data_IF_368400709424
#
_entry.id   IF_368400709424
#
_cell.length_a   1.000
_cell.length_b   1.000
_cell.length_c   1.000
_cell.angle_alpha   90.00
_cell.angle_beta   90.00
_cell.angle_gamma   90.00
#
_symmetry.space_group_name_H-M   'P 1'
#
loop_
_entity.id
_entity.type
_entity.pdbx_description
1 polymer ?
#
# COMPACT_ATOMS: atom_id res chain seq x y z
N UNK A 1 84.28 -4.22 -34.34
CA UNK A 1 82.78 -3.81 -33.91
C UNK A 1 81.97 -5.23 -34.23
N UNK A 2 81.74 -6.08 -33.30
CA UNK A 2 81.25 -6.59 -33.17
C UNK A 2 79.56 -6.53 -32.18
N UNK A 3 78.56 -6.69 -32.70
CA UNK A 3 77.18 -6.10 -32.12
C UNK A 3 76.63 -7.78 -32.00
N UNK A 4 76.44 -7.99 -30.84
CA UNK A 4 75.16 -8.24 -29.58
C UNK A 4 74.08 -7.91 -30.01
N UNK A 5 73.50 -8.74 -30.79
CA UNK A 5 72.20 -8.82 -30.68
C UNK A 5 71.24 -9.48 -29.63
N UNK A 6 70.94 -9.00 -28.37
CA UNK A 6 69.94 -9.66 -27.88
C UNK A 6 68.28 -10.12 -28.14
N UNK A 7 67.81 -10.55 -27.69
CA UNK A 7 66.47 -11.06 -28.30
C UNK A 7 65.69 -11.22 -26.83
N UNK A 8 64.92 -9.78 -26.95
CA UNK A 8 64.02 -10.19 -25.29
C UNK A 8 62.61 -10.62 -25.97
N UNK A 9 62.78 -12.21 -25.04
CA UNK A 9 61.06 -12.05 -25.10
C UNK A 9 60.60 -11.83 -24.32
N UNK A 10 59.59 -11.39 -24.52
CA UNK A 10 58.36 -10.60 -23.74
C UNK A 10 57.30 -11.84 -23.54
N UNK A 11 57.63 -12.57 -22.40
CA UNK A 11 56.12 -12.89 -22.25
C UNK A 11 54.63 -12.10 -21.49
N UNK A 12 53.94 -12.44 -22.53
CA UNK A 12 52.52 -11.90 -22.02
C UNK A 12 51.48 -12.55 -21.61
N UNK A 13 51.54 -12.04 -19.69
CA UNK A 13 50.86 -13.39 -18.84
C UNK A 13 49.45 -12.72 -19.74
N UNK A 14 48.29 -13.78 -20.00
CA UNK A 14 47.30 -13.34 -20.20
C UNK A 14 46.53 -13.85 -19.17
N UNK A 15 45.95 -12.84 -18.53
CA UNK A 15 45.33 -12.95 -17.51
C UNK A 15 43.57 -13.25 -18.02
N UNK A 16 43.37 -14.19 -17.61
CA UNK A 16 42.28 -14.93 -18.37
C UNK A 16 40.99 -14.39 -16.80
N UNK A 17 40.46 -13.54 -17.23
CA UNK A 17 39.67 -13.10 -16.06
C UNK A 17 38.47 -14.17 -16.04
N UNK A 18 38.61 -14.76 -14.72
CA UNK A 18 36.90 -15.74 -15.28
C UNK A 18 35.79 -14.71 -14.86
N UNK A 19 35.05 -14.41 -15.70
CA UNK A 19 33.67 -13.52 -15.63
C UNK A 19 33.29 -14.93 -15.43
N UNK A 20 32.87 -14.82 -14.47
CA UNK A 20 32.00 -16.07 -13.57
C UNK A 20 30.58 -15.47 -14.71
N UNK A 21 29.88 -16.85 -14.50
CA UNK A 21 28.62 -16.54 -15.55
C UNK A 21 28.13 -15.75 -14.41
N UNK A 22 27.33 -14.80 -15.33
CA UNK A 22 25.67 -14.22 -14.06
C UNK A 22 25.16 -15.31 -13.71
N UNK A 23 24.81 -15.44 -12.47
CA UNK A 23 23.73 -16.67 -12.34
C UNK A 23 22.77 -16.11 -11.98
N UNK A 24 21.77 -16.73 -12.94
CA UNK A 24 20.34 -16.41 -13.56
C UNK A 24 19.09 -16.63 -12.60
N UNK A 25 17.96 -16.49 -12.66
CA UNK A 25 16.62 -16.65 -11.72
C UNK A 25 15.35 -16.75 -12.73
N UNK A 26 15.25 -17.71 -13.41
CA UNK A 26 14.12 -18.31 -14.38
C UNK A 26 12.90 -18.11 -13.52
N UNK A 27 11.90 -16.88 -13.51
CA UNK A 27 10.72 -16.68 -13.13
C UNK A 27 9.59 -16.57 -14.33
N UNK A 28 8.42 -16.62 -13.85
CA UNK A 28 7.50 -17.26 -14.48
C UNK A 28 6.53 -16.14 -13.76
N UNK A 29 6.53 -15.06 -14.45
CA UNK A 29 5.77 -14.04 -14.19
C UNK A 29 4.43 -13.62 -14.24
N UNK A 30 3.43 -13.95 -13.33
CA UNK A 30 1.68 -13.24 -13.31
C UNK A 30 1.35 -12.12 -13.79
N UNK A 31 0.73 -11.90 -15.07
CA UNK A 31 0.09 -10.13 -14.46
C UNK A 31 -1.47 -10.97 -15.09
N UNK A 32 -2.21 -9.76 -14.78
CA UNK A 32 -3.81 -9.61 -15.14
C UNK A 32 -3.82 -8.47 -15.92
N UNK A 33 -4.88 -9.36 -17.46
CA UNK A 33 -5.44 -7.90 -18.24
C UNK A 33 -6.76 -7.90 -18.19
N UNK A 34 -7.49 -6.76 -17.85
CA UNK A 34 -9.08 -6.83 -18.21
C UNK A 34 -9.42 -6.98 -19.79
N UNK A 35 -10.42 -7.53 -20.11
CA UNK A 35 -11.09 -7.88 -21.12
C UNK A 35 -12.57 -7.81 -21.20
N UNK A 36 -12.78 -6.36 -21.71
CA UNK A 36 -14.14 -6.53 -22.21
C UNK A 36 -14.84 -6.97 -22.98
N UNK A 37 -15.92 -7.84 -23.05
CA UNK A 37 -16.94 -8.34 -23.47
C UNK A 37 -17.45 -7.43 -24.08
N UNK A 38 -17.52 -6.87 -25.59
CA UNK A 38 -19.20 -5.77 -25.85
C UNK A 38 -20.23 -6.63 -25.66
N UNK A 39 -20.35 -7.80 -26.01
CA UNK A 39 -21.74 -8.88 -26.11
C UNK A 39 -22.33 -8.67 -24.70
N UNK A 40 -21.54 -8.83 -23.45
CA UNK A 40 -22.10 -8.64 -22.35
C UNK A 40 -21.94 -8.14 -21.21
N UNK A 41 -21.47 -6.50 -21.83
CA UNK A 41 -20.87 -5.47 -20.99
C UNK A 41 -19.82 -5.62 -19.65
N UNK A 42 -19.85 -6.56 -19.53
CA UNK A 42 -18.81 -7.41 -18.77
C UNK A 42 -17.46 -7.29 -18.60
N UNK A 43 -16.53 -7.54 -18.05
CA UNK A 43 -15.01 -7.07 -17.50
C UNK A 43 -14.74 -8.69 -17.23
N UNK A 44 -13.65 -9.44 -17.97
CA UNK A 44 -13.38 -10.39 -18.12
C UNK A 44 -11.95 -10.01 -17.71
N UNK A 45 -11.35 -10.96 -16.36
CA UNK A 45 -9.93 -11.15 -16.17
C UNK A 45 -9.01 -11.99 -17.02
N UNK A 46 -8.29 -11.52 -17.85
CA UNK A 46 -7.36 -12.67 -17.94
C UNK A 46 -5.90 -13.07 -17.84
N UNK A 47 -5.64 -14.25 -17.28
CA UNK A 47 -4.08 -14.22 -16.43
C UNK A 47 -2.81 -14.60 -17.24
N UNK A 48 -2.22 -13.45 -17.53
CA UNK A 48 -0.93 -13.69 -18.63
C UNK A 48 0.27 -14.11 -17.93
N UNK A 49 0.93 -15.09 -18.49
CA UNK A 49 2.45 -15.97 -17.51
C UNK A 49 3.23 -15.57 -18.85
N UNK A 50 4.08 -14.70 -18.49
CA UNK A 50 5.68 -14.57 -18.84
C UNK A 50 6.87 -15.28 -18.21
N UNK A 51 7.58 -16.18 -18.89
CA UNK A 51 8.79 -16.31 -18.25
C UNK A 51 9.91 -15.97 -18.80
N UNK A 52 10.93 -15.10 -17.82
CA UNK A 52 12.12 -14.50 -18.47
C UNK A 52 13.22 -15.07 -17.08
N UNK A 53 14.21 -14.50 -17.24
CA UNK A 53 15.79 -14.31 -16.72
C UNK A 53 15.94 -13.01 -15.73
N UNK A 54 16.49 -13.68 -14.82
CA UNK A 54 16.70 -12.08 -14.01
C UNK A 54 18.30 -12.73 -13.69
N UNK A 55 19.18 -11.43 -13.74
CA UNK A 55 20.55 -11.92 -13.23
C UNK A 55 20.15 -11.68 -11.79
N UNK A 56 20.75 -12.63 -11.16
CA UNK A 56 20.65 -12.74 -9.27
C UNK A 56 21.00 -11.58 -9.03
N UNK A 57 22.55 -10.95 -9.29
CA UNK A 57 23.30 -9.76 -9.02
C UNK A 57 22.58 -8.52 -9.01
N UNK A 58 21.81 -8.40 -10.24
CA UNK A 58 21.12 -7.14 -10.69
C UNK A 58 19.25 -7.28 -10.12
N UNK A 59 19.55 -7.82 -8.97
CA UNK A 59 18.33 -8.07 -8.52
C UNK A 59 18.45 -8.12 -6.82
N UNK A 60 17.31 -7.50 -6.45
CA UNK A 60 16.75 -7.04 -4.75
C UNK A 60 15.92 -7.71 -4.27
N UNK A 61 15.84 -8.71 -3.08
CA UNK A 61 14.75 -8.95 -2.53
C UNK A 61 14.57 -7.78 -1.14
N UNK A 62 13.56 -7.05 -1.28
CA UNK A 62 13.07 -6.52 0.01
C UNK A 62 12.20 -7.12 0.86
N UNK A 63 12.52 -6.81 1.76
CA UNK A 63 11.46 -7.59 3.48
C UNK A 63 11.02 -6.70 3.80
N UNK A 64 9.67 -6.48 3.31
CA UNK A 64 8.57 -5.46 4.03
C UNK A 64 7.83 -5.56 5.38
N UNK A 65 8.30 -4.82 6.27
CA UNK A 65 7.74 -4.76 7.45
C UNK A 65 7.36 -6.52 7.99
N UNK A 66 7.93 -7.24 8.07
CA UNK A 66 8.43 -8.76 8.87
C UNK A 66 8.52 -8.47 10.17
N UNK A 67 7.51 -7.87 11.17
CA UNK A 67 7.93 -7.41 12.96
C UNK A 67 7.60 -8.88 13.25
N UNK A 68 8.45 -8.54 14.78
CA UNK A 68 8.43 -9.32 15.69
C UNK A 68 7.07 -9.36 16.29
N UNK A 69 6.42 -8.66 16.41
CA UNK A 69 4.38 -8.53 16.61
C UNK A 69 3.82 -7.73 15.72
N UNK A 70 2.48 -7.96 15.58
CA UNK A 70 1.64 -7.40 15.55
C UNK A 70 0.04 -6.60 16.47
N UNK A 71 -0.34 -5.92 16.00
CA UNK A 71 -2.04 -5.64 17.06
C UNK A 71 -3.03 -6.58 16.74
N UNK A 72 -2.88 -7.34 15.30
CA UNK A 72 -4.17 -8.60 15.14
C UNK A 72 -3.23 -9.76 15.75
N UNK A 73 -3.76 -10.62 16.51
CA UNK A 73 -3.43 -11.95 16.58
C UNK A 73 -3.62 -13.04 15.30
N UNK A 74 -4.51 -12.31 14.30
CA UNK A 74 -4.72 -13.73 13.32
C UNK A 74 -3.29 -13.08 12.05
N UNK A 75 -3.13 -11.99 11.81
CA UNK A 75 -1.53 -11.59 11.38
C UNK A 75 -0.47 -11.84 12.12
N UNK A 76 -0.25 -12.25 13.16
CA UNK A 76 0.69 -12.38 13.71
C UNK A 76 0.94 -13.99 13.40
N UNK A 77 -0.22 -14.64 13.51
CA UNK A 77 -0.61 -16.52 13.30
C UNK A 77 -0.20 -16.92 11.75
N UNK A 78 -0.55 -15.75 10.72
CA UNK A 78 -0.18 -16.27 9.42
C UNK A 78 0.88 -15.95 8.94
N UNK A 79 1.54 -14.56 9.27
CA UNK A 79 3.57 -13.92 9.30
C UNK A 79 3.71 -15.35 9.79
N UNK A 80 4.10 -15.86 11.01
CA UNK A 80 4.56 -16.97 11.52
C UNK A 80 4.47 -17.93 10.87
N UNK A 81 3.54 -18.56 10.14
CA UNK A 81 3.47 -19.76 9.81
C UNK A 81 3.94 -19.62 8.01
N UNK A 82 4.00 -18.38 7.26
CA UNK A 82 5.04 -18.47 6.00
C UNK A 82 6.34 -17.75 6.63
N UNK A 83 6.83 -17.60 7.15
CA UNK A 83 7.88 -16.52 7.73
C UNK A 83 9.26 -17.78 7.56
N UNK A 84 8.97 -18.71 7.82
CA UNK A 84 10.17 -20.18 7.87
C UNK A 84 10.37 -20.18 5.91
N UNK A 85 9.60 -20.33 5.77
CA UNK A 85 9.60 -20.76 4.06
C UNK A 85 10.08 -19.48 3.27
N UNK A 86 9.96 -18.19 3.93
CA UNK A 86 10.19 -16.72 3.27
C UNK A 86 11.83 -16.76 3.70
N UNK A 87 12.09 -16.92 4.61
CA UNK A 87 13.79 -17.12 5.19
C UNK A 87 14.93 -18.11 4.40
N UNK A 88 13.95 -19.44 4.07
CA UNK A 88 14.57 -19.86 2.61
C UNK A 88 14.61 -19.44 1.58
N UNK A 89 13.44 -18.69 0.86
CA UNK A 89 13.52 -17.94 -0.25
C UNK A 89 15.23 -17.30 -0.02
N UNK A 90 14.85 -15.84 0.71
CA UNK A 90 15.66 -14.60 1.02
C UNK A 90 17.59 -15.92 1.06
N UNK A 91 17.42 -17.34 2.15
CA UNK A 91 18.97 -17.83 1.99
C UNK A 91 19.70 -18.14 0.14
N UNK A 92 18.33 -18.75 -0.59
CA UNK A 92 18.66 -19.63 -1.87
C UNK A 92 18.72 -17.95 -2.53
N UNK A 93 18.15 -16.79 -2.45
CA UNK A 93 17.97 -15.68 -3.15
C UNK A 93 19.43 -14.96 -3.00
N UNK A 94 19.95 -15.44 -1.61
CA UNK A 94 21.28 -14.39 -1.37
C UNK A 94 22.33 -15.46 -2.25
N UNK A 95 22.01 -16.84 -1.89
CA UNK A 95 23.28 -18.01 -2.19
C UNK A 95 23.35 -17.41 -3.92
N UNK A 96 22.34 -16.90 -4.40
CA UNK A 96 22.62 -16.47 -6.46
C UNK A 96 23.37 -15.42 -6.35
N UNK A 97 23.34 -14.86 -5.02
CA UNK A 97 23.96 -13.68 -5.46
C UNK A 97 23.05 -11.95 -5.54
N UNK A 98 21.76 -12.08 -4.99
CA UNK A 98 20.54 -11.37 -5.16
C UNK A 98 20.78 -10.22 -3.71
N UNK A 99 20.91 -9.17 -3.71
CA UNK A 99 20.92 -8.42 -2.54
C UNK A 99 19.75 -8.39 -1.87
N UNK A 100 20.04 -8.48 -0.11
CA UNK A 100 18.69 -8.67 0.59
C UNK A 100 18.36 -7.33 1.46
N UNK A 101 17.43 -6.85 0.97
CA UNK A 101 17.19 -5.79 2.05
C UNK A 101 16.05 -5.47 2.99
N UNK A 102 16.62 -5.70 4.22
CA UNK A 102 14.88 -5.66 5.13
C UNK A 102 14.51 -4.23 5.67
N UNK A 103 13.37 -4.27 5.60
CA UNK A 103 12.83 -2.72 5.63
C UNK A 103 11.96 -3.23 6.97
N UNK A 104 12.01 -2.85 8.21
CA UNK A 104 11.09 -3.20 9.34
C UNK A 104 10.67 -1.98 9.96
N UNK A 105 9.87 -1.73 9.32
CA UNK A 105 9.74 0.29 9.64
C UNK A 105 9.19 0.50 11.01
N UNK A 106 9.88 1.36 12.00
CA UNK A 106 9.12 1.40 12.87
C UNK A 106 10.30 1.57 14.02
N UNK A 107 10.79 -0.01 13.28
CA UNK A 107 11.98 -0.64 14.21
C UNK A 107 13.49 0.15 14.25
N UNK A 108 13.71 1.18 13.61
CA UNK A 108 14.96 1.65 13.68
C UNK A 108 16.31 1.56 14.71
N UNK A 109 15.63 1.60 15.41
CA UNK A 109 16.16 2.10 16.95
C UNK A 109 17.00 0.67 17.45
N UNK A 110 16.46 -0.59 17.36
CA UNK A 110 16.86 -1.94 17.36
C UNK A 110 18.21 -1.79 16.97
N UNK A 111 18.41 -1.50 15.55
CA UNK A 111 19.38 -1.59 14.75
C UNK A 111 20.66 -1.00 14.54
N UNK A 112 20.87 0.57 15.29
CA UNK A 112 21.21 1.33 15.18
C UNK A 112 23.01 1.42 14.80
N UNK A 113 23.38 0.08 15.81
CA UNK A 113 24.77 -0.64 15.95
C UNK A 113 24.88 -1.76 14.98
N UNK A 114 23.61 -2.28 14.04
CA UNK A 114 23.90 -3.76 13.24
C UNK A 114 24.72 -3.16 12.13
N UNK A 115 25.78 -4.09 11.63
CA UNK A 115 26.35 -4.11 10.57
C UNK A 115 25.58 -3.79 9.33
N UNK A 116 24.11 -4.49 9.19
CA UNK A 116 23.70 -4.34 8.22
C UNK A 116 23.02 -2.96 7.60
N UNK A 117 22.83 -2.54 8.96
CA UNK A 117 22.10 -1.18 8.92
C UNK A 117 22.89 -0.62 8.74
N UNK A 118 24.52 0.03 9.31
CA UNK A 118 25.78 0.62 9.26
C UNK A 118 26.22 0.58 7.51
N UNK A 119 25.86 -0.46 6.92
CA UNK A 119 26.17 -0.77 5.78
C UNK A 119 24.89 -0.15 4.56
N UNK A 120 23.95 0.11 4.97
CA UNK A 120 23.03 0.88 4.55
C UNK A 120 23.18 2.30 4.50
N UNK A 121 23.42 2.98 5.83
CA UNK A 121 23.72 4.39 5.79
C UNK A 121 24.95 4.72 5.07
N UNK A 122 25.93 4.56 4.73
CA UNK A 122 27.18 4.34 4.38
C UNK A 122 27.39 3.95 2.78
N UNK A 123 25.95 3.69 2.42
CA UNK A 123 25.68 3.62 0.48
C UNK A 123 26.08 4.27 0.04
N UNK A 124 26.86 4.64 -0.93
CA UNK A 124 26.51 5.44 -1.97
C UNK A 124 26.02 6.50 -2.23
N UNK A 125 25.57 7.75 -2.34
CA UNK A 125 24.18 8.54 -2.67
C UNK A 125 23.86 8.03 -4.60
N UNK A 126 22.70 8.22 -4.80
CA UNK A 126 22.56 7.18 -5.97
C UNK A 126 22.99 8.91 -6.97
N UNK A 127 23.25 8.84 -8.16
CA UNK A 127 23.60 9.82 -9.22
C UNK A 127 22.16 10.77 -9.30
N UNK A 128 21.11 10.11 -9.38
CA UNK A 128 19.65 10.52 -9.27
C UNK A 128 18.62 10.03 -8.42
N UNK A 129 18.05 11.01 -7.35
CA UNK A 129 17.18 10.53 -6.22
C UNK A 129 16.09 10.90 -6.89
N UNK A 130 14.89 9.49 -7.10
CA UNK A 130 13.59 10.12 -7.61
C UNK A 130 13.00 11.11 -6.66
N UNK A 131 11.91 11.62 -7.47
CA UNK A 131 10.99 13.12 -6.64
C UNK A 131 10.39 11.88 -5.42
N UNK A 132 10.10 12.34 -4.18
CA UNK A 132 9.40 11.88 -3.32
C UNK A 132 9.72 10.33 -2.63
N UNK A 133 10.87 9.50 -3.22
CA UNK A 133 11.40 8.48 -2.88
C UNK A 133 11.26 7.97 -1.14
N UNK A 134 11.51 9.49 -0.49
CA UNK A 134 11.47 9.42 0.85
C UNK A 134 9.83 9.19 1.40
N UNK A 135 8.60 9.46 0.50
CA UNK A 135 7.76 9.36 1.09
C UNK A 135 6.77 8.07 1.00
N UNK A 136 5.37 8.21 1.88
CA UNK A 136 4.43 7.08 0.91
C UNK A 136 3.71 7.13 -0.46
N UNK A 137 3.76 6.74 -0.87
CA UNK A 137 3.05 6.77 -2.51
C UNK A 137 1.82 5.61 -2.53
N UNK A 138 0.90 6.88 -2.10
CA UNK A 138 -1.36 5.91 -1.63
C UNK A 138 -1.10 5.62 -3.46
N UNK A 139 -0.92 6.02 -4.65
CA UNK A 139 -1.27 5.98 -5.68
C UNK A 139 -0.17 5.95 -7.20
N UNK A 140 0.19 5.13 -7.64
CA UNK A 140 0.52 5.04 -8.99
C UNK A 140 -0.20 5.85 -10.29
N UNK A 141 -0.15 6.02 -11.45
CA UNK A 141 -1.37 6.47 -12.78
C UNK A 141 -2.06 5.40 -12.91
N UNK A 142 -1.34 3.71 -13.27
CA UNK A 142 -1.75 2.80 -13.48
C UNK A 142 -3.39 2.27 -12.63
N UNK A 143 -2.96 2.82 -11.58
CA UNK A 143 -4.23 2.85 -10.53
C UNK A 143 -5.51 3.66 -10.70
N UNK A 144 -5.36 4.29 -11.55
CA UNK A 144 -6.41 6.00 -11.02
C UNK A 144 -7.29 5.71 -11.59
N UNK A 145 -7.58 4.73 -12.36
CA UNK A 145 -9.27 4.45 -13.20
C UNK A 145 -9.85 2.87 -12.04
N UNK A 146 -8.70 2.19 -11.32
CA UNK A 146 -9.00 1.07 -10.63
C UNK A 146 -9.95 1.57 -9.49
N UNK A 147 -11.09 0.72 -9.39
CA UNK A 147 -11.84 0.37 -7.85
C UNK A 147 -10.94 -0.63 -6.93
N UNK A 148 -10.57 0.13 -5.82
CA UNK A 148 -9.84 -0.46 -5.01
C UNK A 148 -10.56 -1.86 -4.23
N UNK A 149 -10.05 -3.48 -4.45
CA UNK A 149 -10.78 -4.48 -3.88
C UNK A 149 -11.30 -4.64 -2.74
N UNK A 150 -11.28 -4.12 -1.65
CA UNK A 150 -11.51 -4.23 -0.36
C UNK A 150 -11.30 -2.85 0.03
N UNK A 151 -12.86 -3.20 1.53
CA UNK A 151 -12.38 -1.55 2.41
C UNK A 151 -11.60 -2.09 3.77
N UNK A 152 -10.57 -1.64 3.83
CA UNK A 152 -8.99 -1.46 4.92
C UNK A 152 -9.61 -0.12 6.03
N UNK A 153 -10.65 0.15 5.78
CA UNK A 153 -10.48 1.82 6.77
C UNK A 153 -10.78 1.21 8.13
N UNK A 154 -11.28 0.37 8.99
CA UNK A 154 -10.78 -0.18 9.89
C UNK A 154 -9.67 -0.97 10.11
N UNK A 155 -8.83 -0.70 9.93
CA UNK A 155 -7.59 -1.49 10.26
C UNK A 155 -7.38 -2.57 9.50
N UNK A 156 -8.59 -3.56 8.91
CA UNK A 156 -8.21 -4.64 8.73
C UNK A 156 -8.19 -6.10 9.74
N UNK A 157 -8.57 -5.89 10.62
CA UNK A 157 -8.42 -6.43 12.16
C UNK A 157 -9.85 -7.71 12.20
N UNK A 158 -9.18 -8.92 12.05
CA UNK A 158 -9.98 -10.33 11.87
C UNK A 158 -10.31 -11.33 12.49
N UNK A 159 -9.26 -10.88 13.99
CA UNK A 159 -9.58 -11.51 15.05
C UNK A 159 -10.46 -11.58 15.16
N UNK A 160 -11.17 -12.50 16.52
CA UNK A 160 -12.31 -12.60 17.66
C UNK A 160 -11.93 -11.73 18.42
N UNK A 161 -13.16 -10.83 18.60
CA UNK A 161 -13.18 -9.74 19.42
C UNK A 161 -12.24 -9.79 21.12
N UNK A 162 -12.84 -11.13 22.00
CA UNK A 162 -12.31 -11.74 22.88
C UNK A 162 -10.84 -11.49 23.03
N UNK A 163 -10.42 -12.93 21.95
CA UNK A 163 -8.57 -12.87 21.60
C UNK A 163 -7.70 -11.82 21.11
N UNK A 164 -8.87 -10.76 20.54
CA UNK A 164 -8.12 -9.48 20.33
C UNK A 164 -7.77 -8.84 21.98
N UNK A 165 -8.90 -9.15 22.47
CA UNK A 165 -9.06 -8.19 23.42
C UNK A 165 -8.00 -8.88 25.18
N UNK A 166 -7.65 -10.38 24.99
CA UNK A 166 -6.74 -10.85 25.64
C UNK A 166 -5.08 -10.80 24.89
N UNK A 167 -5.62 -10.70 23.68
CA UNK A 167 -3.55 -10.30 22.96
C UNK A 167 -3.41 -9.15 23.04
N UNK A 168 -4.49 -7.91 22.97
CA UNK A 168 -3.85 -6.73 23.58
C UNK A 168 -3.14 -6.50 24.98
N UNK A 169 -4.03 -6.86 25.84
CA UNK A 169 -3.43 -7.13 27.51
C UNK A 169 -2.34 -8.01 27.42
N UNK A 170 -1.77 -8.86 26.84
CA UNK A 170 -0.53 -9.77 26.89
C UNK A 170 0.00 -8.67 26.36
N UNK A 171 0.02 -8.17 24.75
CA UNK A 171 1.39 -6.79 24.63
C UNK A 171 1.73 -5.99 25.85
N UNK A 172 0.10 -5.31 26.13
CA UNK A 172 0.69 -4.75 27.46
C UNK A 172 1.50 -5.07 28.59
N UNK A 173 1.04 -6.42 28.91
CA UNK A 173 2.22 -6.66 29.99
C UNK A 173 3.61 -7.25 29.35
N UNK A 174 3.68 -7.06 28.11
CA UNK A 174 5.04 -7.32 27.75
C UNK A 174 5.81 -6.16 27.60
N UNK A 175 4.90 -4.69 28.02
CA UNK A 175 5.44 -3.83 28.01
C UNK A 175 5.55 -3.13 26.64
N UNK A 176 4.58 -3.74 25.45
CA UNK A 176 4.62 -3.17 23.78
C UNK A 176 3.03 -2.14 24.03
N UNK A 177 3.49 -1.09 22.92
CA UNK A 177 1.71 -0.47 22.94
C UNK A 177 1.26 -1.23 22.54
N UNK A 178 -0.20 -1.79 22.50
CA UNK A 178 -1.68 -2.45 21.80
C UNK A 178 -1.37 -2.43 20.29
N UNK A 179 -1.52 -1.25 20.06
CA UNK A 179 -1.47 -0.52 18.93
C UNK A 179 -0.42 -0.58 17.59
N UNK A 180 0.73 -0.37 18.24
CA UNK A 180 2.10 -0.55 17.42
C UNK A 180 2.98 -1.69 18.38
N UNK A 181 2.80 -2.54 18.27
CA UNK A 181 3.38 -3.57 18.99
C UNK A 181 5.00 -4.03 18.90
N UNK A 182 5.38 -4.08 17.34
CA UNK A 182 6.61 -4.20 16.85
C UNK A 182 7.63 -3.28 17.27
N UNK A 183 8.64 -3.86 17.93
CA UNK A 183 10.12 -3.63 18.08
C UNK A 183 11.44 -4.13 17.22
N UNK A 184 11.02 -5.06 16.30
CA UNK A 184 12.04 -5.60 15.63
C UNK A 184 11.64 -6.07 14.55
N UNK A 185 12.30 -6.79 13.38
CA UNK A 185 12.43 -7.98 12.27
C UNK A 185 11.95 -9.01 13.34
N UNK A 186 10.89 -9.96 13.03
CA UNK A 186 10.78 -11.22 13.37
C UNK A 186 11.74 -12.02 13.35
N UNK A 187 12.24 -12.95 14.61
CA UNK A 187 13.45 -13.58 14.47
C UNK A 187 13.32 -14.86 13.27
N UNK A 188 12.45 -15.34 13.02
CA UNK A 188 12.61 -16.49 12.07
C UNK A 188 12.94 -16.21 10.84
N UNK A 189 13.33 -14.79 10.71
CA UNK A 189 14.12 -14.39 9.05
C UNK A 189 15.30 -13.67 9.74
N UNK A 190 16.56 -14.51 9.77
CA UNK A 190 17.77 -14.05 9.50
C UNK A 190 18.66 -13.20 8.96
N UNK A 191 18.80 -12.42 9.56
CA UNK A 191 19.31 -11.39 8.62
C UNK A 191 21.11 -11.27 8.89
N UNK A 192 21.48 -11.37 7.75
CA UNK A 192 23.08 -11.38 7.39
C UNK A 192 24.17 -10.47 8.00
N UNK A 193 24.46 -10.20 8.73
CA UNK A 193 25.36 -8.87 9.15
C UNK A 193 26.68 -8.88 8.38
N UNK A 194 26.72 -9.67 7.70
CA UNK A 194 28.25 -9.21 6.30
C UNK A 194 27.59 -8.86 5.08
N UNK A 195 26.30 -9.30 5.02
CA UNK A 195 25.98 -9.68 3.09
C UNK A 195 24.65 -8.32 3.34
N UNK A 196 23.91 -8.38 4.24
CA UNK A 196 22.25 -7.61 4.02
C UNK A 196 22.94 -6.25 4.20
N UNK A 197 21.50 -6.07 4.24
CA UNK A 197 21.29 -3.94 4.61
C UNK A 197 19.91 -4.38 5.07
N UNK A 198 19.84 -3.35 6.00
CA UNK A 198 18.63 -2.66 6.99
C UNK A 198 17.95 -1.30 6.56
N UNK A 199 17.27 -0.75 6.15
CA UNK A 199 16.67 0.52 6.41
C UNK A 199 15.10 0.32 6.38
N UNK A 200 14.31 1.32 6.76
CA UNK A 200 12.80 1.72 6.01
C UNK A 200 13.06 2.94 5.66
N UNK A 201 14.28 3.78 5.58
CA UNK A 201 13.82 5.03 4.83
C UNK A 201 14.35 4.70 3.16
N UNK A 202 13.28 5.30 2.19
CA UNK A 202 13.08 4.82 0.78
C UNK A 202 14.38 5.66 0.32
N UNK A 203 14.87 6.62 0.46
CA UNK A 203 15.77 7.34 0.19
C UNK A 203 17.44 6.48 0.34
N UNK A 204 17.60 5.92 1.12
CA UNK A 204 18.35 4.81 1.78
C UNK A 204 18.54 3.26 1.01
N UNK A 205 17.14 2.95 1.21
CA UNK A 205 17.03 1.72 0.08
C UNK A 205 17.20 2.37 -1.48
N UNK A 206 16.79 3.42 -1.52
CA UNK A 206 17.31 3.74 -3.15
C UNK A 206 18.60 3.67 -3.60
N UNK A 207 19.81 4.60 -2.58
CA UNK A 207 21.04 4.04 -2.76
C UNK A 207 21.47 2.63 -2.91
N UNK A 208 21.03 1.74 -2.08
CA UNK A 208 21.20 0.39 -1.39
C UNK A 208 21.29 0.26 -3.28
N UNK A 209 19.93 0.07 -3.93
CA UNK A 209 19.70 -0.30 -4.99
C UNK A 209 20.54 0.38 -5.81
N UNK A 210 20.66 1.77 -6.31
CA UNK A 210 21.42 2.19 -7.18
C UNK A 210 23.12 1.69 -7.47
N UNK A 211 24.03 1.91 -6.13
CA UNK A 211 25.27 1.91 -5.51
C UNK A 211 25.56 -0.34 -5.89
N UNK A 212 24.74 -1.06 -5.83
CA UNK A 212 24.30 -2.05 -6.55
C UNK A 212 24.12 -2.30 -8.05
N UNK A 213 23.71 -1.21 -8.80
CA UNK A 213 23.47 -1.63 -9.62
C UNK A 213 21.88 -2.35 -10.22
N UNK A 214 21.35 -2.87 -8.91
CA UNK A 214 20.22 -3.13 -9.12
C UNK A 214 18.82 -2.73 -10.06
N UNK A 215 18.49 -3.81 -11.15
CA UNK A 215 17.65 -3.63 -12.08
C UNK A 215 16.37 -4.11 -11.17
N UNK A 216 16.28 -5.18 -10.94
CA UNK A 216 15.26 -5.53 -10.19
C UNK A 216 14.73 -6.39 -9.26
N UNK A 217 13.45 -6.12 -8.47
CA UNK A 217 12.67 -5.85 -6.96
C UNK A 217 12.04 -6.55 -7.17
N UNK A 218 12.40 -7.96 -6.48
CA UNK A 218 11.32 -8.45 -5.57
C UNK A 218 11.09 -8.61 -4.12
N UNK A 219 9.40 -8.31 -3.92
CA UNK A 219 9.42 -7.76 -2.90
C UNK A 219 8.09 -8.95 -1.76
N UNK A 220 8.62 -9.05 -0.56
CA UNK A 220 7.97 -9.90 -0.03
C UNK A 220 7.61 -9.22 1.44
N UNK A 221 6.69 -9.97 2.47
CA UNK A 221 6.44 -9.11 3.63
C UNK A 221 5.25 -8.73 3.86
N UNK A 222 4.83 -7.96 4.68
CA UNK A 222 3.24 -7.61 5.20
C UNK A 222 3.22 -5.90 5.33
N UNK A 223 2.25 -5.45 5.15
CA UNK A 223 0.77 -6.05 4.61
C UNK A 223 0.50 -5.66 3.01
N UNK A 224 0.10 -6.79 2.30
CA UNK A 224 -0.34 -5.82 0.86
C UNK A 224 -0.34 -4.91 0.45
N UNK A 225 -1.43 -4.52 1.06
CA UNK A 225 -3.12 -3.42 0.68
C UNK A 225 -2.05 -2.48 1.49
N UNK A 226 -1.19 -2.52 2.01
CA UNK A 226 -0.64 -1.27 2.65
C UNK A 226 1.19 -1.30 2.74
N UNK A 227 1.35 -1.77 3.63
CA UNK A 227 3.15 -1.28 3.51
C UNK A 227 3.78 -2.07 2.40
N UNK A 228 3.79 -2.87 1.92
CA UNK A 228 3.78 -4.12 0.74
C UNK A 228 3.86 -2.81 -0.77
N UNK A 229 2.72 -2.04 -0.70
CA UNK A 229 2.31 -1.30 -1.87
C UNK A 229 3.05 0.31 -1.35
N UNK A 230 2.92 0.77 -0.41
CA UNK A 230 2.67 2.11 0.09
C UNK A 230 3.84 2.45 0.76
N UNK A 231 4.64 1.69 1.52
CA UNK A 231 6.22 2.63 2.34
C UNK A 231 6.82 3.07 1.06
N UNK A 232 7.76 4.12 1.38
CA UNK A 232 9.08 4.68 0.40
C UNK A 232 9.49 3.32 -0.27
N UNK A 233 9.85 2.60 -0.06
CA UNK A 233 10.47 1.37 -0.80
C UNK A 233 9.59 0.11 -0.97
N UNK A 234 8.58 0.39 -1.06
CA UNK A 234 7.58 -0.51 -1.56
C UNK A 234 6.82 -0.61 -3.52
N UNK A 235 6.46 -1.44 -3.62
CA UNK A 235 5.93 -1.92 -4.82
C UNK A 235 5.93 -0.67 -5.78
N UNK A 236 4.53 0.39 -5.35
CA UNK A 236 4.42 1.59 -6.12
C UNK A 236 5.63 2.60 -6.23
N UNK A 237 6.58 2.67 -5.45
CA UNK A 237 7.63 4.03 -5.91
C UNK A 237 8.65 2.82 -6.47
N UNK A 238 8.77 1.44 -6.23
CA UNK A 238 9.23 0.92 -6.96
C UNK A 238 9.43 1.00 -8.55
N UNK A 239 8.26 1.25 -8.72
CA UNK A 239 7.34 0.85 -10.36
C UNK A 239 7.17 2.37 -10.68
N UNK A 240 6.86 3.18 -9.95
CA UNK A 240 7.35 4.89 -9.93
C UNK A 240 8.27 4.72 -10.94
N UNK A 241 9.17 4.48 -10.35
CA UNK A 241 10.90 5.15 -10.68
C UNK A 241 11.47 4.25 -11.05
N UNK A 242 10.63 2.92 -12.44
CA UNK A 242 12.05 2.43 -13.26
C UNK A 242 12.21 1.44 -12.87
N UNK A 243 12.07 0.34 -11.53
CA UNK A 243 12.53 -0.77 -11.58
C UNK A 243 11.68 -1.40 -12.00
N UNK A 244 12.30 -3.03 -12.61
CA UNK A 244 11.37 -3.84 -13.13
C UNK A 244 10.99 -4.67 -11.40
N UNK A 245 9.68 -4.91 -11.17
CA UNK A 245 9.18 -5.13 -10.14
C UNK A 245 8.52 -6.33 -10.12
N UNK A 246 8.34 -7.54 -9.43
CA UNK A 246 7.85 -8.73 -8.99
C UNK A 246 7.16 -8.40 -7.26
N UNK A 247 6.07 -8.38 -6.50
CA UNK A 247 5.70 -9.30 -5.99
C UNK A 247 5.54 -10.98 -6.02
N UNK A 248 6.19 -11.34 -4.49
CA UNK A 248 6.53 -12.54 -4.31
C UNK A 248 4.73 -12.83 -3.68
N UNK A 249 3.83 -13.84 -4.35
CA UNK A 249 2.16 -13.65 -3.88
C UNK A 249 1.79 -14.71 -2.60
N UNK A 250 3.12 -15.95 -2.58
CA UNK A 250 3.19 -16.60 -1.36
C UNK A 250 3.36 -16.33 -0.18
N UNK A 251 4.36 -14.97 -0.09
CA UNK A 251 4.82 -14.44 0.74
C UNK A 251 4.54 -13.45 1.64
N UNK A 252 3.21 -13.19 1.38
CA UNK A 252 2.94 -11.62 2.06
C UNK A 252 1.59 -12.12 2.63
N UNK A 253 1.07 -10.90 2.94
CA UNK A 253 -0.81 -11.45 3.54
C UNK A 253 -1.29 -10.11 3.41
N UNK A 254 -2.48 -10.04 3.33
CA UNK A 254 -3.18 -8.06 3.73
C UNK A 254 -3.82 -8.18 5.23
N UNK A 255 -4.16 -6.87 5.15
CA UNK A 255 -4.75 -6.75 6.44
C UNK A 255 -6.69 -6.42 5.87
N UNK A 256 -7.47 -7.27 6.51
CA UNK A 256 -8.73 -7.39 5.40
C UNK A 256 -9.47 -8.27 6.68
N UNK A 257 -10.03 -6.76 7.33
CA UNK A 257 -11.35 -7.79 7.74
C UNK A 257 -12.84 -8.57 7.24
N UNK A 258 -12.63 -9.74 7.04
CA UNK A 258 -13.93 -10.69 6.22
C UNK A 258 -15.30 -9.77 6.70
N UNK A 259 -16.01 -9.14 7.90
CA UNK A 259 -16.74 -8.34 7.53
C UNK A 259 -16.96 -6.93 7.08
N UNK A 260 -16.27 -6.42 6.20
CA UNK A 260 -16.04 -4.98 5.95
C UNK A 260 -16.20 -5.71 4.21
N UNK A 261 -16.20 -5.23 3.72
CA UNK A 261 -16.75 -4.80 1.86
C UNK A 261 -15.19 -5.41 0.81
N UNK A 262 -15.53 -6.67 0.58
CA UNK A 262 -16.38 -7.39 0.26
C UNK A 262 -17.38 -8.66 0.42
N UNK A 263 -17.12 -8.95 1.79
CA UNK A 263 -17.66 -9.34 2.58
C UNK A 263 -17.72 -11.10 2.33
N UNK A 264 -16.12 -11.33 1.88
CA UNK A 264 -15.82 -12.34 1.73
C UNK A 264 -14.64 -12.67 2.92
N UNK A 265 -13.92 -14.32 2.80
CA UNK A 265 -13.18 -14.85 3.82
C UNK A 265 -11.75 -14.03 3.60
N UNK A 266 -10.70 -13.82 4.94
CA UNK A 266 -9.65 -13.37 4.37
C UNK A 266 -8.93 -13.93 3.17
N UNK A 267 -8.51 -14.80 2.98
CA UNK A 267 -7.63 -15.74 1.86
C UNK A 267 -8.41 -14.96 0.32
N UNK A 268 -9.82 -14.92 0.12
CA UNK A 268 -10.47 -14.09 -0.65
C UNK A 268 -10.23 -12.63 -0.80
N UNK A 269 -10.14 -12.19 0.25
CA UNK A 269 -9.69 -10.76 -0.10
C UNK A 269 -8.11 -10.62 0.03
N UNK A 270 -7.40 -11.27 -0.12
CA UNK A 270 -6.10 -11.31 -0.24
C UNK A 270 -5.35 -11.77 -1.85
N UNK A 271 -6.43 -12.70 -2.27
CA UNK A 271 -6.32 -12.92 -3.65
C UNK A 271 -7.24 -11.38 -4.73
N UNK A 272 -7.76 -11.14 -3.82
CA UNK A 272 -8.67 -9.82 -4.82
C UNK A 272 -7.29 -8.79 -4.78
N UNK A 273 -6.58 -8.37 -3.78
CA UNK A 273 -5.74 -7.23 -3.23
C UNK A 273 -4.44 -7.99 -4.76
N UNK A 274 -4.28 -9.34 -4.66
CA UNK A 274 -2.94 -10.06 -5.49
C UNK A 274 -3.98 -9.39 -6.82
N UNK A 275 -4.80 -9.76 -6.89
CA UNK A 275 -5.26 -9.35 -8.26
C UNK A 275 -5.39 -8.09 -8.89
N UNK A 276 -5.52 -7.14 -8.22
CA UNK A 276 -5.64 -5.65 -8.14
C UNK A 276 -3.97 -5.35 -8.49
N UNK A 277 -3.01 -6.46 -7.91
CA UNK A 277 -1.61 -5.57 -8.59
C UNK A 277 -0.62 -6.37 -9.49
N UNK A 278 -1.52 -7.24 -9.98
CA UNK A 278 -1.44 -8.03 -11.32
C UNK A 278 -1.88 -7.11 -12.06
N UNK A 279 -2.78 -6.36 -12.09
CA UNK A 279 -3.82 -5.97 -13.14
C UNK A 279 -2.98 -4.58 -13.54
N UNK A 280 -2.41 -3.86 -11.96
CA UNK A 280 -2.81 -2.28 -12.12
C UNK A 280 -0.89 -2.13 -11.53
N UNK A 281 -0.44 -2.66 -10.87
CA UNK A 281 1.25 -2.11 -10.50
C UNK A 281 2.06 -3.05 -10.86
N UNK A 282 2.32 -4.35 -10.79
CA UNK A 282 3.57 -5.37 -11.42
C UNK A 282 3.06 -6.41 -11.61
N UNK A 283 3.48 -7.47 -11.97
CA UNK A 283 3.78 -8.97 -12.16
C UNK A 283 3.82 -9.78 -10.93
N UNK A 284 3.69 -10.92 -10.44
CA UNK A 284 3.78 -11.52 -9.40
C UNK A 284 4.47 -12.82 -9.92
N UNK A 285 5.36 -13.50 -8.68
CA UNK A 285 6.01 -14.50 -9.03
C UNK A 285 5.38 -15.53 -7.18
N UNK A 286 5.73 -16.86 -7.56
CA UNK A 286 5.84 -17.43 -6.57
C UNK A 286 7.60 -18.45 -5.66
N UNK A 287 7.47 -18.34 -4.33
CA UNK A 287 8.51 -19.16 -3.58
C UNK A 287 8.74 -20.29 -4.43
N UNK A 288 8.33 -21.10 -4.93
CA UNK A 288 9.03 -22.23 -5.46
C UNK A 288 9.69 -22.08 -7.17
N UNK A 289 9.32 -20.59 -7.59
CA UNK A 289 10.27 -20.46 -8.35
C UNK A 289 12.06 -20.70 -8.29
N UNK A 290 12.19 -20.36 -6.37
CA UNK A 290 13.12 -20.44 -5.91
C UNK A 290 13.80 -21.30 -5.79
N UNK A 291 12.82 -22.09 -5.21
CA UNK A 291 12.81 -22.94 -3.73
C UNK A 291 12.87 -24.81 -4.71
N UNK A 292 12.21 -24.66 -5.65
CA UNK A 292 11.65 -25.68 -6.22
C UNK A 292 9.98 -26.02 -5.38
N UNK A 293 9.90 -27.56 -5.71
CA UNK A 293 8.41 -27.65 -5.32
C UNK A 293 7.25 -26.61 -5.59
N UNK A 294 6.16 -26.64 -4.39
CA UNK A 294 4.70 -26.02 -4.84
C UNK A 294 4.82 -24.85 -4.00
N UNK A 295 4.08 -23.76 -4.61
CA UNK A 295 3.57 -22.33 -4.06
C UNK A 295 3.18 -22.76 -2.41
N UNK A 296 3.75 -21.75 -1.70
CA UNK A 296 3.03 -21.65 -0.08
C UNK A 296 1.78 -21.42 0.16
N UNK A 297 0.88 -22.44 0.67
CA UNK A 297 -0.60 -22.13 0.89
C UNK A 297 -0.32 -22.80 2.46
N UNK A 298 -1.24 -21.78 2.81
CA UNK A 298 -1.70 -21.59 4.64
C UNK A 298 -2.66 -22.74 5.51
N UNK A 299 -2.52 -23.20 5.96
CA UNK A 299 -2.90 -24.50 6.43
C UNK A 299 -4.49 -24.02 7.10
N UNK A 300 -4.56 -22.14 7.26
CA UNK A 300 -5.96 -21.45 7.43
C UNK A 300 -6.72 -21.35 6.60
N UNK A 301 -6.08 -21.43 4.55
CA UNK A 301 -6.43 -21.19 3.99
C UNK A 301 -7.91 -22.81 3.59
N UNK A 302 -8.65 -22.69 4.38
CA UNK A 302 -9.51 -23.55 4.45
C UNK A 302 -10.43 -23.57 2.84
N UNK A 303 -10.26 -22.62 1.82
CA UNK A 303 -11.47 -22.70 0.88
C UNK A 303 -10.85 -23.88 -0.26
N UNK A 304 -11.82 -25.07 -0.47
CA UNK A 304 -11.88 -25.60 -1.48
C UNK A 304 -12.11 -25.25 -2.63
N UNK A 305 -11.41 -25.20 -3.88
CA UNK A 305 -11.39 -24.29 -4.99
C UNK A 305 -12.52 -24.30 -5.78
N UNK A 306 -13.68 -23.97 -4.79
CA UNK A 306 -14.67 -23.49 -5.70
C UNK A 306 -15.43 -22.84 -4.48
N UNK A 307 -15.30 -21.78 -3.69
CA UNK A 307 -16.61 -21.00 -3.09
C UNK A 307 -17.14 -19.71 -3.72
N UNK A 308 -17.50 -19.05 -4.93
CA UNK A 308 -18.48 -18.12 -4.62
C UNK A 308 -19.32 -18.07 -4.30
N UNK A 309 -19.79 -16.77 -2.76
CA UNK A 309 -20.54 -16.58 -2.37
C UNK A 309 -21.12 -15.67 -2.42
N UNK A 310 -21.95 -15.13 -3.15
CA UNK A 310 -23.26 -14.30 -2.91
C UNK A 310 -23.21 -13.28 -1.58
N UNK A 311 -22.88 -11.99 -1.56
CA UNK A 311 -23.03 -11.62 -0.30
C UNK A 311 -24.77 -10.82 -0.73
N UNK A 312 -25.27 -11.61 0.77
CA UNK A 312 -27.11 -11.06 0.88
C UNK A 312 -26.94 -9.96 1.52
N UNK A 313 -25.87 -9.29 1.47
CA UNK A 313 -26.68 -7.72 2.38
C UNK A 313 -26.13 -6.08 1.18
N UNK A 314 -27.82 -5.86 1.05
CA UNK A 314 -27.52 -4.53 0.18
C UNK A 314 -26.21 -3.17 0.29
N UNK A 315 -25.79 -2.83 -0.80
CA UNK A 315 -24.50 -1.57 -1.18
C UNK A 315 -25.06 -0.56 -0.60
N UNK A 316 -25.71 -0.09 0.43
CA UNK A 316 -26.23 1.24 1.45
C UNK A 316 -25.66 0.82 2.83
N UNK A 317 -25.26 -0.32 3.15
CA UNK A 317 -25.36 -0.97 4.70
C UNK A 317 -24.08 -0.25 5.18
N UNK A 318 -23.10 -0.63 4.28
CA UNK A 318 -20.95 -0.33 3.93
C UNK A 318 -20.66 1.20 3.02
N UNK A 319 -19.94 1.36 3.57
CA UNK A 319 -19.03 1.90 2.65
C UNK A 319 -18.86 1.85 0.96
N UNK A 320 -19.23 2.57 0.10
CA UNK A 320 -19.32 2.06 -1.43
C UNK A 320 -18.68 3.09 -2.11
N UNK A 321 -17.92 3.04 -3.04
CA UNK A 321 -17.39 4.00 -4.04
C UNK A 321 -18.87 4.59 -4.92
N UNK A 322 -18.49 5.62 -4.97
CA UNK A 322 -19.56 6.71 -5.81
C UNK A 322 -18.98 7.45 -6.25
N UNK A 323 -19.05 8.40 -7.72
CA UNK A 323 -18.58 9.26 -8.16
C UNK A 323 -19.07 10.47 -7.85
N UNK A 324 -18.63 11.46 -7.70
CA UNK A 324 -18.82 12.83 -7.41
C UNK A 324 -18.67 13.69 -8.31
N UNK A 325 -18.82 14.61 -9.20
CA UNK A 325 -20.80 14.95 -8.79
C UNK A 325 -21.50 13.53 -9.23
N UNK A 326 -22.22 13.34 -8.79
CA UNK A 326 -23.27 12.28 -8.81
C UNK A 326 -24.39 12.82 -8.83
N UNK A 327 -25.32 12.50 -10.11
CA UNK A 327 -26.97 12.58 -9.60
C UNK A 327 -27.30 11.44 -10.00
N UNK A 328 -27.43 10.86 -7.93
CA UNK A 328 -28.40 9.96 -8.11
C UNK A 328 -29.61 9.54 -8.36
N UNK A 329 -29.40 8.66 -9.81
CA UNK A 329 -31.03 8.17 -9.67
C UNK A 329 -30.89 6.82 -9.68
N UNK A 330 -30.69 6.54 -8.23
CA UNK A 330 -31.20 5.07 -7.90
C UNK A 330 -32.37 4.60 -8.76
N UNK A 331 -32.05 3.62 -9.86
CA UNK A 331 -33.13 3.24 -10.63
C UNK A 331 -33.60 2.00 -9.56
N UNK A 332 -34.83 2.58 -9.42
CA UNK A 332 -35.85 2.13 -9.11
C UNK A 332 -36.43 1.17 -7.96
N UNK A 333 -37.65 1.48 -7.12
CA UNK A 333 -38.29 0.63 -5.93
C UNK A 333 -37.89 1.30 -4.25
N UNK A 334 -37.68 2.56 -4.08
CA UNK A 334 -38.13 2.95 -2.57
C UNK A 334 -37.29 3.68 -2.24
N UNK A 335 -37.35 4.54 -3.11
CA UNK A 335 -37.32 6.21 -2.52
C UNK A 335 -37.80 7.00 -1.52
N UNK A 336 -38.74 6.43 -1.34
CA UNK A 336 -39.26 6.81 -0.09
C UNK A 336 -38.90 6.52 1.49
N UNK A 337 -37.78 5.16 1.23
CA UNK A 337 -37.49 4.35 2.55
C UNK A 337 -36.45 4.85 2.69
N UNK A 338 -35.58 5.09 1.56
CA UNK A 338 -34.30 5.80 2.29
C UNK A 338 -33.70 6.46 3.46
N UNK A 339 -32.46 6.55 3.85
CA UNK A 339 -32.46 7.47 4.82
C UNK A 339 -31.92 8.49 4.30
N UNK A 340 -32.70 9.83 5.00
CA UNK A 340 -32.19 11.32 4.93
C UNK A 340 -30.71 11.60 4.89
N UNK A 341 -30.40 11.06 6.42
CA UNK A 341 -28.76 11.70 6.16
C UNK A 341 -27.66 9.95 5.63
N UNK A 342 -26.84 11.32 4.61
CA UNK A 342 -25.80 10.32 4.11
C UNK A 342 -24.46 10.71 4.21
N UNK A 343 -23.79 10.12 4.65
CA UNK A 343 -21.98 10.27 4.51
C UNK A 343 -20.87 10.05 3.62
N UNK A 344 -20.75 11.13 3.36
CA UNK A 344 -19.58 10.74 1.96
C UNK A 344 -18.05 11.13 2.71
N UNK A 345 -16.81 10.26 2.13
CA UNK A 345 -15.88 10.32 2.84
C UNK A 345 -14.51 10.33 1.17
N UNK A 346 -13.54 11.46 1.53
CA UNK A 346 -12.04 10.69 0.46
C UNK A 346 -10.96 11.17 1.38
N UNK A 347 -10.03 11.23 0.42
CA UNK A 347 -8.78 11.06 1.02
C UNK A 347 -7.89 12.46 0.21
N UNK A 348 -7.46 13.55 0.72
CA UNK A 348 -6.91 14.50 0.61
C UNK A 348 -5.23 14.66 0.51
N UNK A 349 -4.23 14.99 -0.48
CA UNK A 349 -2.75 15.11 -0.14
C UNK A 349 -2.65 16.05 -0.19
N UNK A 350 -2.30 16.82 0.75
CA UNK A 350 -2.60 17.98 1.17
C UNK A 350 -1.14 19.15 1.44
N UNK A 351 -0.02 19.70 0.65
CA UNK A 351 1.24 19.91 0.82
C UNK A 351 1.32 21.29 2.09
N UNK A 352 2.38 21.02 2.37
CA UNK A 352 2.65 22.11 4.09
C UNK A 352 2.09 23.21 3.86
N UNK A 353 2.18 24.13 2.27
CA UNK A 353 1.86 25.56 2.25
C UNK A 353 0.24 25.26 2.26
N UNK A 354 -0.86 24.42 2.16
CA UNK A 354 -1.82 24.72 2.27
C UNK A 354 -3.00 24.13 3.27
N UNK A 355 -1.91 23.86 4.72
CA UNK A 355 -2.22 23.73 5.96
C UNK A 355 -2.69 25.17 6.91
N UNK A 356 -2.07 26.56 6.27
CA UNK A 356 -2.59 27.46 6.87
C UNK A 356 -4.45 27.46 7.40
N UNK A 357 -4.90 27.76 8.25
CA UNK A 357 -6.01 27.39 9.06
C UNK A 357 -6.63 28.63 8.33
N UNK A 358 -6.21 30.30 8.34
CA UNK A 358 -6.49 31.53 7.92
C UNK A 358 -6.82 31.05 6.93
N UNK A 359 -6.38 30.54 5.72
CA UNK A 359 -6.83 30.68 4.44
C UNK A 359 -7.37 29.05 3.70
N UNK A 360 -7.29 27.91 4.33
CA UNK A 360 -7.51 26.84 4.11
C UNK A 360 -8.82 26.59 4.26
N UNK A 361 -10.22 26.66 3.02
CA UNK A 361 -11.75 26.54 3.31
C UNK A 361 -12.02 25.15 2.36
N UNK A 362 -12.99 24.63 3.09
CA UNK A 362 -14.07 23.49 2.18
C UNK A 362 -15.29 24.35 1.54
N UNK A 363 -15.26 24.31 0.75
CA UNK A 363 -16.66 24.95 -0.26
C UNK A 363 -17.47 23.72 -0.97
N UNK A 364 -18.52 24.15 -0.79
CA UNK A 364 -19.76 22.91 -1.04
C UNK A 364 -20.59 23.79 -1.52
N UNK A 365 -21.02 23.96 -2.91
CA UNK A 365 -21.69 24.90 -3.49
C UNK A 365 -23.50 24.52 -3.18
N UNK A 366 -23.79 23.43 -3.46
CA UNK A 366 -25.09 22.53 -2.84
C UNK A 366 -25.47 22.51 -1.23
N UNK A 367 -25.70 23.60 -0.94
CA UNK A 367 -26.10 23.69 0.61
C UNK A 367 -27.10 22.80 1.04
N UNK A 368 -27.55 21.71 1.49
CA UNK A 368 -27.89 21.09 2.06
C UNK A 368 -27.70 21.17 3.36
N UNK A 369 -28.23 20.97 4.87
CA UNK A 369 -27.25 20.66 5.76
C UNK A 369 -26.27 19.62 5.89
N UNK A 370 -24.99 20.21 6.06
CA UNK A 370 -24.02 19.78 6.16
C UNK A 370 -23.09 19.94 6.98
N UNK A 371 -22.61 19.32 7.70
CA UNK A 371 -21.20 19.20 8.42
C UNK A 371 -19.92 18.30 8.08
N UNK A 372 -18.93 19.15 7.91
CA UNK A 372 -17.28 18.12 7.45
C UNK A 372 -16.63 17.85 8.63
N UNK A 373 -15.77 17.29 8.71
CA UNK A 373 -14.94 17.28 9.31
C UNK A 373 -13.48 16.36 8.15
N UNK A 374 -12.23 17.04 8.70
CA UNK A 374 -10.54 16.66 8.87
C UNK A 374 -9.93 15.91 9.50
N UNK A 375 -9.61 14.44 9.77
CA UNK A 375 -9.25 14.04 9.84
C UNK A 375 -9.56 13.45 11.79
N UNK A 376 -10.94 13.31 11.31
CA UNK A 376 -11.69 13.91 12.54
C UNK A 376 -12.52 14.86 13.56
N UNK A 377 -11.69 15.91 12.94
CA UNK A 377 -11.96 16.93 13.79
C UNK A 377 -13.11 18.13 13.30
N UNK A 378 -14.08 18.44 13.51
CA UNK A 378 -15.13 18.97 13.13
C UNK A 378 -14.83 20.65 12.61
N UNK A 379 -15.60 20.69 11.41
CA UNK A 379 -15.25 23.01 11.15
C UNK A 379 -15.11 22.98 12.31
N UNK A 380 -14.97 23.99 12.48
CA UNK A 380 -14.88 25.29 13.70
C UNK A 380 -16.17 26.60 13.05
N UNK A 381 -16.04 26.42 11.79
CA UNK A 381 -16.88 27.78 11.89
C UNK A 381 -18.35 27.13 11.21
N UNK A 382 -19.46 27.36 11.65
CA UNK A 382 -20.73 26.88 11.21
C UNK A 382 -21.06 28.39 10.59
N UNK A 383 -21.86 28.30 8.88
CA UNK A 383 -21.86 29.68 8.14
C UNK A 383 -22.80 30.55 9.15
N UNK A 384 -22.82 31.60 9.04
CA UNK A 384 -23.23 32.57 10.56
C UNK A 384 -24.08 33.35 9.34
N UNK A 385 -23.83 33.55 8.01
CA UNK A 385 -24.07 34.57 6.91
C UNK A 385 -24.77 33.57 5.86
N UNK A 386 -26.12 33.54 4.87
CA UNK A 386 -26.31 33.26 4.29
C UNK A 386 -25.31 33.06 3.10
N UNK A 387 -24.26 33.66 2.66
CA UNK A 387 -23.66 34.68 2.01
C UNK A 387 -22.20 33.49 2.20
N UNK A 388 -22.17 32.83 3.22
CA UNK A 388 -20.94 31.79 3.98
C UNK A 388 -22.00 30.65 3.99
N UNK A 389 -22.79 30.19 3.34
CA UNK A 389 -23.24 28.80 3.57
C UNK A 389 -22.63 27.66 2.48
N UNK A 390 -22.24 26.47 3.07
CA UNK A 390 -21.79 25.49 2.43
C UNK A 390 -19.81 25.88 2.23
N UNK A 391 -19.46 27.09 3.29
CA UNK A 391 -17.89 27.44 3.85
C UNK A 391 -17.67 27.02 4.86
N UNK A 392 -17.01 25.77 4.67
CA UNK A 392 -16.21 25.29 6.23
C UNK A 392 -14.80 25.28 6.58
N UNK A 393 -14.39 25.72 7.45
CA UNK A 393 -13.31 26.16 8.12
C UNK A 393 -12.76 25.20 8.80
N UNK A 394 -11.11 24.51 9.65
CA UNK A 394 -10.68 23.66 10.18
C UNK A 394 -9.66 24.13 10.88
N UNK A 395 -9.49 23.85 12.11
CA UNK A 395 -8.47 24.53 13.19
C UNK A 395 -6.92 23.89 12.70
N UNK A 396 -5.61 24.57 12.66
CA UNK A 396 -5.12 24.12 12.44
C UNK A 396 -4.36 22.63 13.19
N UNK A 397 -4.99 22.18 14.17
CA UNK A 397 -4.64 20.59 14.83
C UNK A 397 -4.95 19.32 13.17
N UNK A 398 -6.43 20.07 12.62
CA UNK A 398 -6.66 19.65 11.85
C UNK A 398 -6.26 18.91 10.74
N UNK A 399 -5.14 19.16 10.47
CA UNK A 399 -4.03 19.07 9.29
C UNK A 399 -3.12 18.60 9.77
N UNK A 400 -2.61 17.49 8.48
CA UNK A 400 -1.03 16.72 8.66
C UNK A 400 -0.66 16.98 7.52
N UNK A 401 0.19 18.31 7.48
CA UNK A 401 1.52 18.77 6.28
C UNK A 401 2.36 17.74 6.08
N UNK A 402 2.29 17.90 4.55
CA UNK A 402 2.81 17.17 3.08
C UNK A 402 1.97 15.18 3.34
N UNK A 403 1.09 15.11 4.28
CA UNK A 403 0.69 13.88 4.29
C UNK A 403 -0.94 13.80 3.54
N UNK A 404 -1.38 12.43 3.98
CA UNK A 404 -2.45 12.70 3.63
C UNK A 404 -3.52 12.55 4.76
N UNK A 405 -4.77 13.31 3.99
CA UNK A 405 -5.54 13.99 5.14
C UNK A 405 -7.00 13.42 4.83
N UNK A 406 -8.09 12.83 5.48
CA UNK A 406 -9.09 11.74 5.66
C UNK A 406 -10.41 13.14 5.58
N UNK A 407 -11.17 13.73 5.02
CA UNK A 407 -11.73 14.56 4.62
C UNK A 407 -13.59 13.59 5.02
N UNK A 408 -14.17 14.13 5.59
CA UNK A 408 -15.53 13.58 5.55
C UNK A 408 -16.58 14.82 6.00
N UNK A 409 -18.04 14.10 4.98
CA UNK A 409 -18.93 15.17 5.16
C UNK A 409 -20.13 14.32 5.38
N UNK A 410 -20.84 14.62 5.83
CA UNK A 410 -22.56 14.46 6.86
C UNK A 410 -23.93 15.23 5.72
N UNK A 411 -23.97 14.89 5.34
CA UNK A 411 -25.03 15.50 4.39
C UNK A 411 -26.12 14.89 4.58
N UNK A 412 -27.33 15.65 5.22
CA UNK A 412 -28.82 15.70 5.59
C UNK A 412 -30.21 16.26 4.36
N UNK A 413 -30.41 15.22 3.87
CA UNK A 413 -31.56 15.50 2.65
C UNK A 413 -33.01 16.14 2.88
N UNK A 414 -33.28 17.30 2.84
CA UNK A 414 -34.63 17.59 2.98
C UNK A 414 -36.01 16.68 2.38
N UNK A 415 -35.41 16.01 1.49
CA UNK A 415 -36.83 15.47 0.41
C UNK A 415 -35.99 14.03 0.27
N UNK A 416 -35.20 13.71 -0.78
CA UNK A 416 -34.47 12.72 -1.63
C UNK A 416 -33.24 12.88 -1.83
N UNK A 417 -32.72 11.93 -1.14
CA UNK A 417 -31.33 12.12 -1.46
C UNK A 417 -30.79 12.16 -3.29
N UNK A 418 -30.49 13.68 -3.44
CA UNK A 418 -29.70 13.76 -4.45
C UNK A 418 -28.19 13.81 -5.29
N UNK A 419 -27.39 13.25 -4.25
CA UNK A 419 -26.16 13.31 -4.06
C UNK A 419 -25.35 14.80 -4.25
N UNK A 420 -24.40 15.04 -4.28
CA UNK A 420 -23.77 15.96 -4.45
C UNK A 420 -23.44 16.47 -5.90
N UNK A 421 -24.36 17.09 -6.41
CA UNK A 421 -24.37 17.96 -8.09
C UNK A 421 -22.97 18.36 -8.27
N UNK A 422 -22.52 19.63 -7.76
CA UNK A 422 -21.69 20.05 -7.49
C UNK A 422 -20.11 19.68 -6.85
N UNK A 423 -19.09 19.34 -7.44
CA UNK A 423 -17.82 18.74 -6.67
C UNK A 423 -17.24 19.62 -5.85
N UNK A 424 -17.10 19.49 -4.03
CA UNK A 424 -16.55 20.13 -3.53
C UNK A 424 -15.32 20.81 -3.47
N UNK A 425 -14.92 21.77 -3.30
CA UNK A 425 -13.47 22.41 -3.26
C UNK A 425 -13.17 22.34 -2.23
N UNK A 426 -11.62 22.60 -2.41
CA UNK A 426 -10.44 22.77 -1.45
C UNK A 426 -9.54 23.91 -1.96
N UNK A 427 -9.64 25.08 -1.07
CA UNK A 427 -9.04 26.49 -0.95
C UNK A 427 -7.79 26.84 -0.13
N UNK A 428 -7.07 27.45 -0.78
CA UNK A 428 -6.03 27.41 0.11
C UNK A 428 -5.19 28.97 -0.12
N UNK A 429 -5.90 30.33 -0.14
CA UNK A 429 -5.13 31.24 -0.53
C UNK A 429 -5.40 31.55 -2.04
N UNK A 430 -4.52 31.68 -2.83
CA UNK A 430 -5.27 31.73 -4.85
C UNK A 430 -5.39 29.85 -5.19
N UNK A 431 -5.16 29.11 -4.42
CA UNK A 431 -4.78 27.78 -4.72
C UNK A 431 -6.15 27.34 -4.25
N UNK A 432 -6.31 26.23 -5.46
CA UNK A 432 -7.73 25.61 -5.71
C UNK A 432 -7.41 23.51 -5.83
N UNK A 433 -8.20 23.22 -5.54
CA UNK A 433 -8.41 21.47 -5.53
C UNK A 433 -9.83 21.36 -6.13
N UNK A 434 -10.35 20.83 -7.18
CA UNK A 434 -11.82 20.46 -7.15
C UNK A 434 -11.55 18.85 -7.16
N UNK A 435 -12.79 18.66 -5.98
CA UNK A 435 -12.49 17.00 -5.38
C UNK A 435 -13.96 16.30 -6.57
N UNK A 436 -13.68 16.47 -7.48
CA UNK A 436 -14.32 15.84 -8.58
C UNK A 436 -13.58 14.67 -8.74
N UNK A 437 -14.01 13.28 -8.64
CA UNK A 437 -13.90 12.11 -8.51
C UNK A 437 -14.39 10.97 -7.84
N UNK A 438 -14.07 9.65 -7.59
CA UNK A 438 -14.54 8.33 -6.50
C UNK A 438 -14.23 9.39 -5.19
N UNK A 439 -15.35 9.20 -4.17
CA UNK A 439 -15.32 9.12 -2.88
C UNK A 439 -16.58 7.95 -2.22
N UNK A 440 -16.13 7.83 -1.39
CA UNK A 440 -16.67 6.07 -0.67
C UNK A 440 -17.68 7.11 -0.13
N UNK A 441 -19.26 6.15 0.17
CA UNK A 441 -20.19 7.26 0.53
C UNK A 441 -21.08 5.77 1.54
N UNK A 442 -22.04 6.13 2.55
CA UNK A 442 -23.23 4.98 2.96
C UNK A 442 -24.34 5.73 3.67
N UNK A 443 -25.19 5.41 3.80
CA UNK A 443 -26.32 6.38 4.41
C UNK A 443 -26.22 6.14 5.91
N UNK A 444 -27.68 6.50 6.75
CA UNK A 444 -27.27 6.45 8.16
C UNK A 444 -27.24 7.48 8.97
N UNK A 445 -27.07 7.57 10.07
CA UNK A 445 -26.60 9.04 11.11
C UNK A 445 -25.43 8.42 11.96
N UNK A 446 -24.23 7.93 11.97
CA UNK A 446 -23.56 7.67 13.19
C UNK A 446 -22.35 9.00 13.30
N UNK A 447 -22.02 9.23 14.24
CA UNK A 447 -21.20 10.23 15.10
C UNK A 447 -19.54 9.37 14.60
N UNK A 448 -19.30 8.36 14.91
CA UNK A 448 -18.57 7.26 14.64
C UNK A 448 -17.91 7.38 12.81
N UNK A 449 -18.45 7.99 12.25
CA UNK A 449 -18.07 7.87 10.60
C UNK A 449 -17.40 9.17 10.63
N UNK A 450 -17.40 9.84 11.14
CA UNK A 450 -16.35 11.40 10.98
C UNK A 450 -14.52 10.96 11.06
N UNK A 451 -14.67 9.62 11.08
CA UNK A 451 -13.33 9.34 11.17
C UNK A 451 -12.88 7.82 10.74
N UNK A 452 -11.78 7.52 10.48
CA UNK A 452 -11.36 5.89 10.28
C UNK A 452 -10.07 6.16 11.85
N UNK A 453 -10.29 4.77 11.89
CA UNK A 453 -9.08 4.25 13.60
C UNK A 453 -7.82 4.18 12.62
N UNK A 454 -7.48 4.63 11.38
CA UNK A 454 -6.00 4.47 10.73
C UNK A 454 -5.93 5.62 9.97
N UNK A 455 -4.43 6.48 10.10
CA UNK A 455 -4.40 7.33 9.36
C UNK A 455 -4.44 7.44 7.81
N UNK A 456 -5.03 8.12 7.16
CA UNK A 456 -5.66 7.94 5.68
C UNK A 456 -4.95 7.32 4.92
N UNK A 457 -3.65 7.64 4.87
CA UNK A 457 -2.50 6.85 4.22
C UNK A 457 -2.24 5.50 4.07
N UNK A 458 -3.13 4.70 5.48
CA UNK A 458 -3.08 3.68 5.37
C UNK A 458 -4.39 2.73 5.58
N UNK A 459 -5.55 3.75 5.84
CA UNK A 459 -6.54 3.52 6.13
C UNK A 459 -7.48 4.01 4.26
N UNK A 460 -6.79 4.41 3.65
CA UNK A 460 -7.98 5.17 3.01
C UNK A 460 -7.46 4.46 1.40
N UNK A 461 -8.51 3.73 0.78
CA UNK A 461 -8.14 3.51 -0.70
C UNK A 461 -7.99 4.23 -1.94
N UNK A 462 -7.50 3.60 -2.67
CA UNK A 462 -6.70 4.62 -3.92
C UNK A 462 -7.62 5.24 -4.77
N UNK A 463 -8.82 4.55 -4.75
CA UNK A 463 -9.58 4.70 -5.45
C UNK A 463 -10.73 6.34 -4.96
N UNK A 464 -10.81 6.75 -3.73
CA UNK A 464 -11.07 7.99 -3.25
C UNK A 464 -9.99 8.90 -3.10
N UNK A 465 -8.80 8.90 -3.59
CA UNK A 465 -7.38 10.04 -3.66
C UNK A 465 -7.68 10.51 -4.29
N UNK A 466 -7.47 12.27 -3.63
CA UNK A 466 -7.41 13.41 -4.13
C UNK A 466 -6.02 14.13 -3.99
N UNK A 467 -5.81 14.61 -5.15
CA UNK A 467 -3.34 14.88 -4.93
C UNK A 467 -3.91 16.32 -5.55
N UNK A 468 -3.24 17.34 -5.45
CA UNK A 468 -2.28 18.30 -6.36
C UNK A 468 -1.73 17.50 -7.61
N UNK A 469 -2.22 18.30 -9.21
CA UNK A 469 -1.11 17.71 -10.24
C UNK A 469 0.10 18.17 -9.45
N UNK A 470 0.91 17.23 -9.85
CA UNK A 470 2.78 18.07 -9.44
C UNK A 470 3.78 18.27 -10.51
#
# INVERSE_FOLDING_TARGET
MRRFHGLLVVWGICMLTNVASAETISLRFQSRRGVSDESTKSERSVVEVVEREWNAQQTAVIVCDVWDAHHCLNAVRRLEEFAPRMNEVLKEARKRGATIVHSPSDCMAAYESHPARKRAITAPAAKSKPKDVEHWCSRIPSEEKAVYPIDQSDGGEDDDPAEHAEWAAKLKAMGRNPGMPWKTQSKLIEIDADRDFISDRGDEVWNVLESRGIKNVILVGVHLNMCVLGRPFGLRQMVRNGKNVALMRDMTDCMYNPKRWPQVDHFTGNDLVIAHVERFVCPTITSDQLLGGEPFRSKYNTRNSQVGGEATRRPYDDWVSVFVPSGWALTTADIKSLPRVAWYRCVVRLPNNWTDAETFRLKIADAHPTQAWLNGHESVVKPSKETERGVFQFSPESFLADDYNLLVLRIEYPHFATGIKVPPMLLSGSNTLELKGRWQFRFGDNKSWSNIPLPAKFGGSTDMLFELDR
#
